data_IF_290400055688
#
_entry.id   IF_290400055688
#
_cell.length_a   1.000
_cell.length_b   1.000
_cell.length_c   1.000
_cell.angle_alpha   90.00
_cell.angle_beta   90.00
_cell.angle_gamma   90.00
#
_symmetry.space_group_name_H-M   'P 1'
#
loop_
_entity.id
_entity.type
_entity.pdbx_description
1 polymer ?
#
# COMPACT_ATOMS: atom_id res chain seq x y z
N UNK A 1 -0.65 -16.33 24.63
CA UNK A 1 -0.97 -15.52 23.78
C UNK A 1 -0.87 -15.27 22.83
N UNK A 2 -2.06 -15.44 21.51
CA UNK A 2 -1.29 -15.63 19.94
C UNK A 2 -1.10 -14.18 18.97
N UNK A 3 0.11 -14.00 18.86
CA UNK A 3 0.61 -12.89 17.66
C UNK A 3 -0.47 -13.21 16.57
N UNK A 4 -1.20 -11.82 16.42
CA UNK A 4 -1.25 -11.58 15.12
C UNK A 4 -0.57 -11.63 13.94
N UNK A 5 -1.19 -12.17 12.49
CA UNK A 5 -0.49 -12.65 11.55
C UNK A 5 0.49 -11.02 10.63
N UNK A 6 -0.50 -9.64 11.09
CA UNK A 6 0.49 -8.33 11.22
C UNK A 6 1.53 -8.39 12.40
N UNK A 7 1.85 -9.15 12.77
CA UNK A 7 2.47 -8.77 14.40
C UNK A 7 3.85 -9.67 14.06
N UNK A 8 4.20 -10.31 12.64
CA UNK A 8 5.03 -10.97 11.81
C UNK A 8 5.59 -10.66 10.54
N UNK A 9 4.56 -9.51 9.73
CA UNK A 9 5.07 -9.31 8.48
C UNK A 9 6.26 -8.37 8.60
N UNK A 10 7.70 -8.68 8.41
CA UNK A 10 8.41 -7.91 8.06
C UNK A 10 8.07 -6.97 6.65
N UNK A 11 7.85 -5.38 6.65
CA UNK A 11 7.35 -4.41 5.66
C UNK A 11 8.82 -3.42 4.97
N UNK A 12 8.96 -3.85 3.69
CA UNK A 12 10.24 -3.01 3.00
C UNK A 12 9.60 -2.48 1.82
N UNK A 13 9.71 -0.70 1.87
CA UNK A 13 9.63 -0.33 0.67
C UNK A 13 10.52 -0.50 -0.45
N UNK A 14 9.99 -1.05 -1.52
CA UNK A 14 10.95 -0.86 -2.90
C UNK A 14 10.84 -0.09 -3.94
N UNK A 15 12.11 0.80 -3.99
CA UNK A 15 12.35 1.80 -4.90
C UNK A 15 11.66 1.78 -6.27
N UNK A 16 12.22 0.76 -6.71
CA UNK A 16 11.48 0.56 -8.28
C UNK A 16 10.57 0.90 -8.21
N UNK A 17 9.34 -0.02 -7.72
CA UNK A 17 7.88 0.05 -7.95
C UNK A 17 7.10 1.75 -7.31
N UNK A 18 8.02 2.04 -6.35
CA UNK A 18 7.76 3.23 -5.56
C UNK A 18 6.68 2.62 -4.44
N UNK A 19 6.32 1.38 -3.83
CA UNK A 19 5.30 0.58 -3.19
C UNK A 19 6.11 0.19 -1.73
N UNK A 20 5.36 -0.29 -0.83
CA UNK A 20 6.01 -1.41 -0.31
C UNK A 20 5.32 -2.51 -0.76
N UNK A 21 5.88 -3.71 0.24
CA UNK A 21 5.99 -4.70 0.46
C UNK A 21 6.05 -5.43 1.63
N UNK A 22 5.05 -6.51 1.74
CA UNK A 22 5.64 -7.37 3.21
C UNK A 22 5.39 -8.68 3.14
N UNK A 23 6.50 -9.60 3.96
CA UNK A 23 6.55 -10.86 3.88
C UNK A 23 7.24 -11.12 5.03
N UNK A 24 6.32 -12.68 5.27
CA UNK A 24 6.94 -14.02 6.38
C UNK A 24 6.88 -14.60 5.83
N UNK A 25 7.89 -15.81 5.96
CA UNK A 25 8.20 -17.05 5.43
C UNK A 25 7.69 -17.22 4.00
N UNK A 26 6.87 -17.75 3.79
CA UNK A 26 6.72 -18.06 2.30
C UNK A 26 5.78 -17.54 1.65
N UNK A 27 4.92 -16.13 2.76
CA UNK A 27 4.17 -15.42 2.60
C UNK A 27 4.28 -14.22 2.02
N UNK A 28 3.92 -13.81 0.89
CA UNK A 28 4.43 -11.97 0.60
C UNK A 28 2.84 -11.53 0.13
N UNK A 29 3.13 -10.21 -0.04
CA UNK A 29 2.07 -9.45 -0.72
C UNK A 29 2.54 -7.72 -0.65
N UNK A 30 2.15 -7.11 -2.25
CA UNK A 30 2.85 -5.82 -3.03
C UNK A 30 1.24 -5.14 -2.17
N UNK A 31 1.57 -4.10 -1.98
CA UNK A 31 0.06 -3.34 -1.53
C UNK A 31 0.66 -1.49 -1.85
N UNK A 32 -0.66 -0.84 -1.84
CA UNK A 32 -0.67 0.17 -1.69
C UNK A 32 -0.70 0.89 -0.07
N UNK A 33 0.26 1.92 0.14
CA UNK A 33 0.05 2.42 1.40
C UNK A 33 -0.12 3.86 1.25
N UNK A 34 -0.12 4.69 2.37
CA UNK A 34 -0.28 6.47 2.68
C UNK A 34 0.51 6.83 1.26
N UNK A 35 2.13 6.41 1.35
CA UNK A 35 2.84 7.20 0.34
C UNK A 35 2.95 6.80 -0.68
N UNK A 36 2.75 5.74 -1.24
CA UNK A 36 2.46 5.30 -2.65
C UNK A 36 1.83 5.84 -3.52
N UNK A 37 0.21 5.98 -2.31
CA UNK A 37 -0.47 6.35 -2.75
C UNK A 37 -0.53 8.09 -3.13
N UNK A 38 -0.27 8.38 -2.09
CA UNK A 38 0.63 9.91 -2.23
C UNK A 38 1.50 9.99 -3.80
N UNK A 39 2.69 9.56 -4.15
CA UNK A 39 3.31 9.77 -4.98
C UNK A 39 2.46 9.57 -6.87
N UNK A 40 1.69 8.58 -6.23
CA UNK A 40 1.12 7.91 -7.63
C UNK A 40 -0.08 9.45 -7.86
N UNK A 41 -0.85 9.70 -7.18
CA UNK A 41 -1.39 11.15 -6.88
C UNK A 41 -0.93 12.35 -7.29
N UNK A 42 0.87 12.91 -7.04
CA UNK A 42 1.13 13.71 -7.24
C UNK A 42 2.00 13.50 -8.92
N UNK A 43 2.32 12.28 -9.17
CA UNK A 43 2.35 12.05 -10.52
C UNK A 43 1.50 12.09 -11.51
N UNK A 44 -0.21 11.90 -11.31
CA UNK A 44 -1.39 12.17 -12.07
C UNK A 44 -1.56 13.83 -12.22
N UNK A 45 -0.78 14.42 -11.35
CA UNK A 45 -1.08 15.99 -11.30
C UNK A 45 -0.21 16.43 -11.86
N UNK A 46 1.27 16.18 -12.09
CA UNK A 46 2.63 16.65 -12.62
C UNK A 46 2.25 16.42 -14.01
N UNK A 47 1.50 15.40 -14.60
CA UNK A 47 1.02 14.63 -15.78
C UNK A 47 -0.43 15.32 -16.28
N UNK A 48 -0.72 16.26 -15.71
CA UNK A 48 -1.81 16.64 -15.97
C UNK A 48 -3.23 15.45 -16.60
N UNK A 49 -3.23 14.65 -15.83
CA UNK A 49 -4.12 13.28 -15.97
C UNK A 49 -5.45 13.69 -15.67
N UNK A 50 -6.35 13.58 -15.53
CA UNK A 50 -8.04 13.69 -15.29
C UNK A 50 -8.01 13.37 -14.08
N UNK A 51 -7.38 12.33 -13.28
CA UNK A 51 -7.62 11.44 -12.16
C UNK A 51 -7.49 10.56 -12.12
N UNK A 52 -7.54 9.96 -10.62
CA UNK A 52 -7.09 8.45 -10.63
C UNK A 52 -8.30 7.84 -9.87
N UNK A 53 -8.15 6.78 -9.96
CA UNK A 53 -9.58 5.25 -9.54
C UNK A 53 -9.31 4.66 -8.71
N UNK A 54 -9.57 4.53 -7.31
CA UNK A 54 -9.37 3.56 -6.57
C UNK A 54 -10.65 2.19 -6.46
N UNK A 55 -10.10 0.89 -6.39
CA UNK A 55 -10.80 -0.16 -6.35
C UNK A 55 -10.17 -1.24 -5.10
N UNK A 56 -11.00 -1.22 -4.36
CA UNK A 56 -12.29 -0.49 -3.62
C UNK A 56 -12.39 -0.24 -2.37
N UNK A 57 -13.35 0.89 -2.37
CA UNK A 57 -13.74 1.45 -1.03
C UNK A 57 -13.43 0.85 0.02
N UNK A 58 -14.15 0.17 0.40
CA UNK A 58 -14.48 -1.07 1.22
C UNK A 58 -13.14 -1.95 1.65
N UNK A 59 -12.31 -1.86 1.06
CA UNK A 59 -10.53 -2.25 0.89
C UNK A 59 -9.28 -1.77 1.77
N UNK A 60 -10.26 -0.52 2.25
CA UNK A 60 -9.64 1.13 3.13
C UNK A 60 -9.69 0.32 4.17
N UNK A 61 -8.99 1.15 5.11
CA UNK A 61 -9.28 1.18 6.57
C UNK A 61 -10.56 2.13 6.67
N UNK A 62 -11.75 1.67 6.53
CA UNK A 62 -13.11 2.63 6.83
C UNK A 62 -13.22 3.01 8.01
N UNK A 63 -12.94 2.13 9.02
CA UNK A 63 -12.85 2.24 10.50
C UNK A 63 -11.48 3.33 10.83
N UNK A 64 -10.45 3.64 10.82
CA UNK A 64 -9.76 4.31 10.64
C UNK A 64 -8.81 3.76 12.13
N UNK A 65 -8.28 2.74 12.10
CA UNK A 65 -7.96 1.82 13.27
C UNK A 65 -6.38 1.81 13.12
#
# INVERSE_FOLDING_TARGET
>A
MKMKLGDRMKSEWNPYYMAPISYWDRQWVGYDNVKSIEIKANYAKAMGLAGGMVWSIETDDFGGH
#
